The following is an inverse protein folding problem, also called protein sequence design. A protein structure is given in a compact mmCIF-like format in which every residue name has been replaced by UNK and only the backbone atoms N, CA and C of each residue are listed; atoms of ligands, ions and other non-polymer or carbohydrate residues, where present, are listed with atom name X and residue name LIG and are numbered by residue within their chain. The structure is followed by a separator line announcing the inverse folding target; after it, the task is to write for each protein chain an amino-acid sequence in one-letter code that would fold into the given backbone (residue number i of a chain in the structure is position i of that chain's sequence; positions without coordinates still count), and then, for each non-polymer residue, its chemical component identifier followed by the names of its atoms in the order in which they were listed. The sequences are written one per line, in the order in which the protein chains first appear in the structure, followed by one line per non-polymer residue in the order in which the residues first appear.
data_IF_252610968394
#
_entry.id   IF_252610968394
#
_cell.length_a   1.000
_cell.length_b   1.000
_cell.length_c   1.000
_cell.angle_alpha   90.00
_cell.angle_beta   90.00
_cell.angle_gamma   90.00
#
_symmetry.space_group_name_H-M   'P 1'
#
loop_
_entity.id
_entity.type
_entity.pdbx_description
1 polymer ?
#
# COMPACT_ATOMS: atom_id res chain seq x y z
N UNK A 1 -53.36 35.58 -33.95
CA UNK A 1 -53.49 34.06 -32.65
C UNK A 1 -51.83 33.89 -32.34
N UNK A 2 -51.55 34.54 -31.54
CA UNK A 2 -50.09 34.20 -30.72
C UNK A 2 -49.77 32.49 -29.93
N UNK A 3 -49.15 31.50 -30.56
CA UNK A 3 -49.16 30.38 -29.75
C UNK A 3 -48.02 30.29 -28.95
N UNK A 4 -48.11 30.65 -27.75
CA UNK A 4 -46.82 30.49 -26.87
C UNK A 4 -47.00 28.96 -26.30
N UNK A 5 -45.52 28.34 -26.63
CA UNK A 5 -45.20 27.05 -26.73
C UNK A 5 -44.74 27.63 -25.09
N UNK A 6 -44.88 26.88 -24.02
CA UNK A 6 -44.46 26.50 -22.74
C UNK A 6 -43.06 25.18 -22.51
N UNK A 7 -41.99 25.52 -22.84
CA UNK A 7 -41.44 24.24 -22.61
C UNK A 7 -41.46 23.99 -20.93
N UNK A 8 -41.75 22.56 -21.04
CA UNK A 8 -41.51 21.92 -19.50
C UNK A 8 -40.36 21.19 -19.41
N UNK A 9 -39.14 22.39 -18.79
CA UNK A 9 -38.00 21.85 -18.23
C UNK A 9 -38.30 20.15 -16.86
N UNK A 10 -38.34 19.04 -17.64
CA UNK A 10 -37.86 18.31 -16.71
C UNK A 10 -36.49 17.62 -15.88
N UNK A 11 -36.82 18.45 -15.25
CA UNK A 11 -35.05 18.55 -14.29
C UNK A 11 -35.49 16.55 -13.63
N UNK A 12 -34.27 16.28 -14.43
CA UNK A 12 -33.85 14.86 -13.74
C UNK A 12 -33.29 14.80 -12.35
N UNK A 13 -33.62 15.04 -11.87
CA UNK A 13 -32.75 14.60 -10.34
C UNK A 13 -31.67 13.46 -10.44
N UNK A 14 -30.50 13.20 -10.57
CA UNK A 14 -29.77 12.34 -10.44
C UNK A 14 -29.71 11.96 -8.59
N UNK A 15 -30.95 11.14 -8.56
CA UNK A 15 -30.92 10.27 -7.30
C UNK A 15 -29.58 9.69 -7.31
N UNK A 16 -28.26 9.93 -6.49
CA UNK A 16 -27.11 9.52 -7.00
C UNK A 16 -27.54 8.28 -5.17
N UNK A 17 -27.30 7.38 -5.60
CA UNK A 17 -27.46 6.12 -4.42
C UNK A 17 -26.62 6.25 -3.58
N UNK A 18 -26.71 6.26 -2.18
CA UNK A 18 -25.49 5.94 -1.39
C UNK A 18 -24.09 5.61 -1.58
N UNK A 19 -23.03 6.04 -2.04
CA UNK A 19 -21.94 4.85 -1.79
C UNK A 19 -21.61 3.97 -0.74
N UNK A 20 -21.79 2.68 -0.59
CA UNK A 20 -21.87 1.56 0.70
C UNK A 20 -20.61 1.98 1.30
N UNK A 21 -20.31 2.39 2.32
CA UNK A 21 -19.17 2.88 2.87
C UNK A 21 -18.44 1.66 3.04
N UNK A 22 -16.72 1.37 2.93
CA UNK A 22 -15.85 -0.36 2.65
C UNK A 22 -15.72 -0.31 4.30
N UNK A 23 -15.63 -1.12 5.05
CA UNK A 23 -14.98 -1.65 5.90
C UNK A 23 -13.68 -2.17 5.94
N UNK A 24 -12.98 -1.73 6.67
CA UNK A 24 -12.05 -2.31 6.80
C UNK A 24 -10.16 -2.45 8.42
N UNK A 25 -10.04 -3.25 8.03
CA UNK A 25 -8.96 -3.20 9.33
C UNK A 25 -7.96 -3.03 9.26
N UNK A 26 -6.89 -2.35 10.32
CA UNK A 26 -6.02 -2.08 9.90
C UNK A 26 -4.92 -3.34 10.91
N UNK A 27 -4.51 -4.52 10.46
CA UNK A 27 -3.62 -4.89 11.65
C UNK A 27 -2.37 -4.21 12.12
N UNK A 28 -1.85 -4.03 13.62
CA UNK A 28 -1.28 -3.51 14.30
C UNK A 28 -0.75 -4.23 15.52
N UNK A 29 0.12 -3.19 16.31
CA UNK A 29 0.34 -3.40 17.62
C UNK A 29 1.97 -3.59 18.08
N UNK A 30 2.69 -4.15 16.85
CA UNK A 30 3.81 -4.89 16.76
C UNK A 30 4.64 -4.70 15.19
N UNK A 31 5.75 -3.59 15.55
CA UNK A 31 6.50 -3.27 14.03
C UNK A 31 8.19 -2.27 15.03
N UNK A 32 8.97 -2.77 14.12
CA UNK A 32 10.26 -1.89 14.41
C UNK A 32 9.66 -0.36 13.71
N UNK A 33 8.76 -0.02 13.44
CA UNK A 33 8.46 1.61 12.92
C UNK A 33 7.20 1.92 14.12
N UNK A 34 7.49 3.34 14.10
CA UNK A 34 6.52 3.63 15.17
C UNK A 34 4.51 3.17 14.29
N UNK A 35 4.05 2.29 14.81
CA UNK A 35 3.12 1.94 14.18
C UNK A 35 1.79 2.39 15.54
N UNK A 36 1.68 3.01 16.37
CA UNK A 36 0.66 3.75 16.54
C UNK A 36 0.31 5.15 15.85
N UNK A 37 1.68 5.56 14.85
CA UNK A 37 1.27 6.98 14.05
C UNK A 37 1.22 6.55 12.87
N UNK A 38 1.89 5.42 12.06
CA UNK A 38 1.23 4.74 10.81
C UNK A 38 0.51 4.23 11.09
N UNK A 39 -0.17 3.54 11.95
CA UNK A 39 -1.61 2.86 11.93
C UNK A 39 -2.64 4.29 12.24
N UNK A 40 -2.56 5.24 12.26
CA UNK A 40 -3.41 6.39 12.73
C UNK A 40 -3.48 7.36 11.58
N UNK A 41 -1.77 7.52 10.69
CA UNK A 41 -1.90 7.92 9.43
C UNK A 41 -2.95 7.47 8.33
N UNK A 42 -2.64 6.37 8.17
CA UNK A 42 -3.63 5.06 7.36
C UNK A 42 -4.98 5.35 7.78
N UNK A 43 -5.71 5.30 8.88
CA UNK A 43 -6.58 5.31 9.30
C UNK A 43 -7.26 7.13 9.07
N UNK A 44 -6.61 7.83 9.49
CA UNK A 44 -7.18 8.92 9.00
C UNK A 44 -7.08 9.48 7.34
N UNK A 45 -6.67 8.80 6.67
CA UNK A 45 -6.28 9.15 5.39
C UNK A 45 -7.52 8.90 4.87
N UNK A 46 -8.32 7.17 4.86
CA UNK A 46 -9.03 6.59 4.50
C UNK A 46 -10.06 7.00 4.72
N UNK A 47 -10.43 7.29 6.34
CA UNK A 47 -11.86 7.87 7.17
C UNK A 47 -12.19 9.10 6.33
N UNK A 48 -10.86 10.26 6.72
CA UNK A 48 -11.41 11.59 6.27
C UNK A 48 -11.74 11.39 4.16
N UNK A 49 -11.66 10.64 3.60
CA UNK A 49 -12.35 10.68 2.22
C UNK A 49 -13.94 10.33 2.35
N UNK A 50 -14.45 10.06 3.70
CA UNK A 50 -16.03 10.15 3.81
C UNK A 50 -16.33 8.37 3.48
N UNK A 51 -15.48 7.76 2.69
CA UNK A 51 -16.01 6.31 2.19
C UNK A 51 -15.40 4.72 2.76
N UNK A 52 -14.58 5.15 3.96
CA UNK A 52 -14.02 3.81 5.04
C UNK A 52 -14.16 4.22 6.32
N UNK A 53 -14.63 3.19 7.00
CA UNK A 53 -14.74 2.62 8.41
C UNK A 53 -13.65 1.76 8.70
N UNK A 54 -12.99 2.30 9.54
CA UNK A 54 -11.92 0.95 9.55
C UNK A 54 -11.11 1.49 11.24
N UNK A 55 -11.58 -0.44 11.59
CA UNK A 55 -11.14 -1.00 12.79
C UNK A 55 -10.00 -1.07 13.04
N UNK A 56 -9.22 -0.98 14.52
CA UNK A 56 -7.98 -1.23 14.47
C UNK A 56 -7.79 -2.58 15.15
N UNK A 57 -6.93 -2.90 14.88
CA UNK A 57 -6.89 -5.32 15.76
C UNK A 57 -4.95 -4.73 15.94
N UNK A 58 -5.50 -4.37 17.27
CA UNK A 58 -4.27 -4.06 17.60
C UNK A 58 -3.09 -5.46 18.38
N UNK A 59 -2.35 -5.92 18.05
CA UNK A 59 -1.90 -7.30 18.60
C UNK A 59 -1.49 -6.69 20.50
N UNK A 60 -1.24 -8.19 21.22
CA UNK A 60 -0.47 -7.98 22.65
C UNK A 60 1.28 -7.61 22.18
N UNK A 61 1.40 -6.71 23.23
CA UNK A 61 3.19 -6.12 23.15
C UNK A 61 3.34 -7.46 22.66
N UNK A 62 4.93 -7.31 22.35
CA UNK A 62 5.95 -8.04 21.93
C UNK A 62 6.69 -9.07 22.89
N UNK A 63 6.78 -10.49 22.74
CA UNK A 63 6.80 -11.63 24.06
C UNK A 63 5.95 -11.65 24.36
N UNK A 64 4.43 -11.10 24.45
CA UNK A 64 3.26 -11.42 25.17
C UNK A 64 2.57 -12.47 24.48
N UNK A 65 1.52 -13.58 25.19
CA UNK A 65 0.67 -14.67 24.51
C UNK A 65 0.03 -13.96 23.78
N UNK A 66 0.35 -14.64 22.29
CA UNK A 66 -0.81 -14.24 21.01
C UNK A 66 -2.20 -15.08 21.12
N UNK A 67 -2.18 -16.24 22.02
CA UNK A 67 -3.33 -16.67 21.67
C UNK A 67 -4.77 -16.22 21.90
N UNK A 68 -5.06 -15.27 22.06
CA UNK A 68 -6.44 -14.29 22.08
C UNK A 68 -6.38 -13.58 21.09
N UNK A 69 -5.58 -13.19 20.35
CA UNK A 69 -5.11 -12.22 19.48
C UNK A 69 -6.07 -12.91 17.79
N UNK A 70 -7.33 -12.40 17.48
CA UNK A 70 -7.91 -12.76 17.02
C UNK A 70 -8.50 -11.82 15.52
N UNK A 71 -9.07 -11.96 14.76
CA UNK A 71 -9.53 -11.10 13.49
C UNK A 71 -10.61 -11.41 13.13
N UNK A 72 -12.03 -11.23 12.93
CA UNK A 72 -13.10 -11.73 11.82
C UNK A 72 -13.08 -11.32 11.15
N UNK A 73 -12.52 -11.37 10.16
CA UNK A 73 -12.46 -11.00 8.41
C UNK A 73 -13.72 -11.18 7.97
N UNK A 74 -14.44 -11.86 7.86
CA UNK A 74 -15.51 -12.02 7.50
C UNK A 74 -16.13 -10.52 7.44
N UNK A 75 -15.81 -9.53 8.37
CA UNK A 75 -16.50 -8.23 8.61
C UNK A 75 -15.82 -6.99 7.71
N UNK A 76 -14.99 -7.52 7.03
CA UNK A 76 -13.93 -6.72 6.21
C UNK A 76 -14.28 -6.93 4.81
N UNK A 77 -14.07 -5.95 4.08
CA UNK A 77 -13.41 -5.70 2.79
C UNK A 77 -12.10 -5.67 2.89
N UNK A 78 -11.69 -4.64 3.20
CA UNK A 78 -10.14 -4.71 3.02
C UNK A 78 -9.28 -4.47 4.60
N UNK A 79 -8.00 -5.24 4.25
CA UNK A 79 -6.97 -5.66 5.63
C UNK A 79 -5.98 -4.96 5.18
N UNK A 80 -5.30 -3.95 6.13
CA UNK A 80 -4.24 -3.64 5.76
C UNK A 80 -3.35 -4.03 6.82
N UNK A 81 -2.37 -4.41 6.57
CA UNK A 81 -1.01 -4.71 6.83
C UNK A 81 0.37 -3.79 7.25
N UNK A 82 0.21 -3.52 8.86
CA UNK A 82 0.77 -2.52 9.45
C UNK A 82 1.38 -3.43 10.39
N UNK A 83 1.90 -4.48 10.40
CA UNK A 83 2.63 -5.67 11.26
C UNK A 83 3.89 -5.91 10.89
N UNK A 84 4.80 -6.28 12.11
CA UNK A 84 5.82 -7.13 11.68
C UNK A 84 6.41 -7.12 13.27
N UNK A 85 6.04 -8.44 13.68
CA UNK A 85 6.13 -8.75 15.20
C UNK A 85 5.96 -10.42 15.45
N UNK A 86 5.54 -10.65 16.79
CA UNK A 86 5.57 -11.82 17.12
C UNK A 86 4.41 -12.75 15.56
N UNK A 87 4.72 -14.51 15.80
CA UNK A 87 4.09 -15.07 15.10
C UNK A 87 2.56 -14.77 15.20
N UNK A 88 1.41 -15.10 14.35
CA UNK A 88 0.26 -14.74 14.39
C UNK A 88 -0.32 -16.63 15.12
N UNK A 89 -1.26 -16.76 16.12
CA UNK A 89 -1.69 -17.64 16.52
C UNK A 89 -2.26 -18.72 14.66
N UNK A 90 -2.13 -19.80 14.97
CA UNK A 90 -2.56 -20.58 14.03
C UNK A 90 -4.04 -20.67 13.12
N UNK A 91 -4.62 -20.61 14.18
CA UNK A 91 -6.33 -20.06 13.43
C UNK A 91 -6.52 -18.44 12.62
N UNK A 92 -6.06 -17.71 13.33
CA UNK A 92 -5.63 -16.24 12.88
C UNK A 92 -5.03 -16.15 11.45
N UNK A 93 -3.68 -17.27 11.05
CA UNK A 93 -3.28 -17.61 10.03
C UNK A 93 -4.12 -17.85 9.24
N UNK A 94 -5.02 -19.12 9.36
CA UNK A 94 -5.61 -19.78 8.26
C UNK A 94 -6.91 -19.08 8.05
N UNK A 95 -7.34 -18.36 9.20
CA UNK A 95 -9.00 -17.44 9.20
C UNK A 95 -8.15 -16.39 8.03
N UNK A 96 -6.63 -15.86 8.06
CA UNK A 96 -6.39 -14.99 7.16
C UNK A 96 -6.09 -15.04 5.20
N UNK A 97 -5.57 -16.70 5.26
CA UNK A 97 -5.42 -17.42 4.50
C UNK A 97 -6.83 -17.55 3.81
N UNK A 98 -8.13 -17.91 4.33
CA UNK A 98 -9.14 -17.95 3.81
C UNK A 98 -9.69 -17.38 3.09
N UNK A 99 -9.47 -15.57 4.07
CA UNK A 99 -9.92 -14.52 3.87
C UNK A 99 -9.58 -14.10 1.90
N UNK A 100 -8.08 -13.99 1.97
CA UNK A 100 -7.50 -14.21 0.72
C UNK A 100 -7.73 -15.21 -0.23
N UNK A 101 -8.11 -16.50 -0.33
CA UNK A 101 -8.53 -17.39 -0.91
C UNK A 101 -9.63 -17.36 -1.78
N UNK A 102 -11.08 -16.38 -0.95
CA UNK A 102 -11.95 -15.98 -0.97
C UNK A 102 -12.53 -14.41 -1.94
N UNK A 103 -11.03 -13.77 -2.24
CA UNK A 103 -10.72 -13.07 -2.96
C UNK A 103 -10.80 -11.35 -1.93
N UNK A 104 -10.53 -11.46 -1.02
CA UNK A 104 -9.85 -10.36 -0.03
C UNK A 104 -8.91 -9.67 -0.60
N UNK A 105 -9.61 -8.05 -0.16
CA UNK A 105 -8.56 -7.06 -0.30
C UNK A 105 -7.73 -6.91 0.36
N UNK A 106 -6.43 -7.15 0.12
CA UNK A 106 -5.23 -6.58 1.13
C UNK A 106 -4.30 -5.32 0.48
N UNK A 107 -3.77 -4.71 2.08
CA UNK A 107 -2.57 -3.81 1.26
C UNK A 107 -1.43 -4.51 2.50
N UNK A 108 -0.49 -4.50 1.92
CA UNK A 108 0.28 -4.58 2.45
C UNK A 108 2.01 -3.34 2.69
N UNK A 109 1.38 -2.68 3.86
CA UNK A 109 2.39 -1.72 3.98
C UNK A 109 3.27 -1.60 4.82
N UNK A 110 4.52 -0.94 4.04
CA UNK A 110 5.73 -0.89 4.23
C UNK A 110 6.40 -2.00 5.40
N UNK A 111 7.15 -1.99 6.00
CA UNK A 111 7.55 -3.16 6.96
C UNK A 111 6.80 -4.27 7.46
N UNK A 112 5.16 -4.24 6.79
CA UNK A 112 4.64 -5.39 7.41
C UNK A 112 5.46 -6.28 5.67
N UNK A 113 6.33 -6.32 5.20
CA UNK A 113 7.08 -6.87 4.52
C UNK A 113 8.49 -7.62 5.08
N UNK A 114 8.53 -7.17 6.01
CA UNK A 114 9.80 -8.21 7.02
C UNK A 114 9.14 -9.13 7.71
N UNK A 115 7.51 -9.19 8.21
CA UNK A 115 7.33 -9.96 8.80
C UNK A 115 7.16 -11.51 8.52
N UNK A 116 7.32 -12.41 9.29
CA UNK A 116 7.11 -13.89 9.11
C UNK A 116 7.98 -14.35 7.97
N UNK A 117 9.13 -14.32 8.41
CA UNK A 117 10.12 -14.76 7.03
C UNK A 117 10.10 -16.66 6.74
N UNK A 118 9.38 -17.30 7.86
CA UNK A 118 9.05 -18.88 7.84
C UNK A 118 7.60 -19.27 7.02
N UNK A 119 6.51 -17.76 7.30
CA UNK A 119 5.57 -18.23 6.63
C UNK A 119 5.43 -18.24 5.22
N UNK A 120 5.37 -19.40 4.50
CA UNK A 120 5.37 -19.58 2.74
C UNK A 120 4.40 -18.49 2.41
N UNK A 121 3.41 -19.39 3.03
CA UNK A 121 1.91 -18.42 1.76
C UNK A 121 1.94 -17.06 2.28
N UNK A 122 2.58 -16.33 3.61
CA UNK A 122 2.70 -14.80 3.86
C UNK A 122 3.81 -14.59 2.52
N UNK A 123 4.69 -14.74 2.32
CA UNK A 123 5.92 -14.38 1.38
C UNK A 123 5.29 -14.93 0.38
N UNK A 124 4.56 -15.35 -0.17
CA UNK A 124 3.41 -15.40 -1.72
C UNK A 124 2.85 -14.15 -1.44
N UNK A 125 2.36 -13.57 -0.47
CA UNK A 125 1.17 -13.07 -0.31
C UNK A 125 1.55 -11.78 -0.71
N UNK A 126 2.84 -10.96 -0.05
CA UNK A 126 3.99 -9.80 -0.13
C UNK A 126 4.47 -9.94 -1.64
N UNK A 127 4.58 -11.06 -1.94
CA UNK A 127 5.87 -11.14 -3.27
C UNK A 127 6.97 -10.66 -2.52
N UNK A 128 7.52 -9.69 -2.17
CA UNK A 128 8.89 -8.92 -1.98
C UNK A 128 9.08 -8.88 -0.27
N UNK A 129 9.87 -9.52 0.26
CA UNK A 129 10.72 -9.00 0.94
C UNK A 129 11.94 -8.37 1.60
N UNK A 130 11.88 -8.37 3.20
CA UNK A 130 13.53 -8.06 3.57
C UNK A 130 13.44 -7.92 4.59
N UNK A 131 14.77 -8.53 5.26
CA UNK A 131 15.67 -8.59 6.54
C UNK A 131 15.53 -9.70 6.91
N UNK A 132 15.01 -9.99 8.64
CA UNK A 132 14.54 -10.60 9.19
C UNK A 132 15.39 -12.44 8.44
N UNK A 133 16.79 -12.46 8.26
CA UNK A 133 17.86 -13.57 7.69
C UNK A 133 17.16 -13.65 6.23
N UNK A 134 15.74 -12.56 5.65
CA UNK A 134 15.99 -13.32 4.22
C UNK A 134 17.40 -13.30 3.47
N UNK A 135 17.46 -14.21 2.58
CA UNK A 135 18.80 -14.68 1.42
C UNK A 135 18.18 -14.86 0.52
N UNK A 136 18.69 -14.95 -0.31
CA UNK A 136 18.88 -16.12 -1.72
C UNK A 136 17.90 -17.56 -1.63
N UNK A 137 17.84 -17.88 -0.68
CA UNK A 137 16.80 -19.01 -0.24
C UNK A 137 15.12 -18.85 0.23
N UNK A 138 14.85 -17.10 -0.01
CA UNK A 138 13.84 -16.36 0.36
C UNK A 138 13.36 -16.29 -0.79
N UNK A 139 14.23 -16.30 -2.48
CA UNK A 139 13.75 -16.14 -4.09
C UNK A 139 14.85 -15.01 -4.18
N UNK A 140 14.18 -14.76 -5.40
CA UNK A 140 15.42 -13.98 -6.13
C UNK A 140 14.96 -12.69 -6.07
N UNK A 141 16.17 -11.33 -6.02
CA UNK A 141 15.94 -10.19 -5.79
C UNK A 141 14.84 -9.81 -7.06
N UNK A 142 14.39 -8.84 -7.08
CA UNK A 142 12.98 -8.53 -8.21
C UNK A 142 13.45 -6.37 -8.42
N UNK A 143 14.01 -6.19 -9.27
CA UNK A 143 14.17 -5.09 -9.87
C UNK A 143 13.56 -4.25 -11.68
N UNK A 144 13.58 -3.52 -11.80
CA UNK A 144 13.36 -2.96 -13.51
C UNK A 144 14.69 -2.81 -14.15
N UNK A 145 14.86 -3.62 -14.88
CA UNK A 145 15.67 -3.07 -15.95
C UNK A 145 15.15 -3.24 -17.72
N UNK A 146 15.80 -1.89 -18.24
CA UNK A 146 15.30 -2.40 -19.66
C UNK A 146 14.15 -2.58 -20.48
N UNK A 147 13.40 -2.84 -19.83
CA UNK A 147 11.73 -2.43 -19.76
C UNK A 147 10.82 -3.47 -19.06
N UNK A 148 12.20 -4.25 -18.63
CA UNK A 148 11.21 -5.40 -17.90
C UNK A 148 11.72 -5.67 -16.62
N UNK A 149 10.98 -6.56 -15.87
CA UNK A 149 11.25 -6.88 -14.30
C UNK A 149 11.96 -7.79 -14.22
N UNK A 150 13.35 -7.76 -13.86
CA UNK A 150 14.59 -9.11 -13.76
C UNK A 150 14.28 -9.67 -12.18
N UNK A 151 14.75 -10.72 -12.55
CA UNK A 151 14.60 -11.86 -11.39
C UNK A 151 16.32 -12.25 -11.01
N UNK A 152 16.56 -11.82 -10.18
CA UNK A 152 18.41 -11.96 -10.16
C UNK A 152 18.45 -13.14 -8.60
N UNK A 153 19.15 -14.32 -9.31
CA UNK A 153 19.36 -15.32 -8.05
C UNK A 153 20.57 -15.11 -7.27
N UNK A 154 21.06 -13.99 -7.81
CA UNK A 154 22.32 -14.02 -7.13
C UNK A 154 22.47 -13.96 -5.47
N UNK A 155 23.59 -15.10 -4.60
CA UNK A 155 22.97 -14.55 -3.51
C UNK A 155 24.05 -13.35 -2.77
N UNK A 156 22.97 -13.26 -1.53
CA UNK A 156 22.99 -12.28 -0.62
C UNK A 156 21.91 -12.02 -0.07
N UNK A 157 22.12 -10.99 1.22
CA UNK A 157 20.49 -10.78 2.01
C UNK A 157 19.48 -9.86 0.87
N UNK A 158 18.57 -10.07 1.91
CA UNK A 158 17.28 -9.35 1.45
C UNK A 158 17.01 -8.31 2.18
N UNK A 159 16.50 -6.89 1.76
CA UNK A 159 16.57 -5.92 2.21
C UNK A 159 17.73 -4.64 2.56
N UNK A 160 17.27 -3.89 1.98
CA UNK A 160 18.46 -2.42 2.43
C UNK A 160 17.68 -1.29 2.14
N UNK A 161 17.94 0.11 2.36
CA UNK A 161 17.41 1.12 2.29
C UNK A 161 18.81 2.01 2.29
N UNK A 162 18.59 3.10 1.20
CA UNK A 162 19.77 4.11 2.04
C UNK A 162 19.76 4.87 2.94
N UNK A 163 20.43 6.40 2.32
CA UNK A 163 19.60 7.59 3.45
C UNK A 163 18.35 8.07 3.37
N UNK A 164 17.24 8.52 4.00
CA UNK A 164 16.26 8.68 3.64
C UNK A 164 16.88 10.43 2.99
N UNK A 165 15.87 10.28 2.20
CA UNK A 165 15.92 11.67 0.83
C UNK A 165 14.49 11.70 0.35
N UNK A 166 14.06 12.83 -0.13
CA UNK A 166 13.19 12.83 -1.25
C UNK A 166 13.76 11.98 -2.59
N UNK A 167 12.65 11.46 -3.58
CA UNK A 167 12.96 10.50 -4.89
C UNK A 167 11.79 10.28 -5.83
N UNK A 168 12.09 10.21 -6.82
CA UNK A 168 11.05 10.57 -8.03
C UNK A 168 10.24 9.25 -8.27
N UNK A 169 9.30 9.05 -8.15
CA UNK A 169 8.47 7.80 -8.32
C UNK A 169 8.39 7.89 -9.97
N UNK A 170 8.20 6.55 -10.61
CA UNK A 170 8.22 6.38 -12.38
C UNK A 170 6.91 5.79 -12.20
N UNK A 171 5.86 5.78 -13.00
CA UNK A 171 4.37 4.72 -12.89
C UNK A 171 5.36 3.79 -14.53
N UNK A 172 5.09 2.59 -13.90
CA UNK A 172 5.47 1.89 -15.52
C UNK A 172 4.60 1.15 -16.10
N UNK A 173 2.39 1.04 -15.59
CA UNK A 173 1.36 0.74 -15.98
C UNK A 173 0.86 2.09 -16.61
N UNK A 174 1.12 3.34 -16.33
CA UNK A 174 0.28 4.79 -16.62
C UNK A 174 -1.00 4.60 -16.40
N UNK A 175 -1.62 5.17 -17.15
CA UNK A 175 -3.15 5.24 -16.67
C UNK A 175 -4.18 4.11 -16.79
N UNK A 176 -3.12 2.34 -17.65
CA UNK A 176 -4.17 1.50 -17.62
C UNK A 176 -4.46 0.64 -16.62
N UNK A 177 -3.36 0.61 -15.31
CA UNK A 177 -3.94 0.44 -14.52
C UNK A 177 -5.09 1.71 -13.59
N UNK A 178 -6.43 0.97 -12.83
CA UNK A 178 -7.41 2.23 -12.29
C UNK A 178 -6.39 3.01 -11.36
N UNK A 179 -5.57 2.13 -10.27
CA UNK A 179 -5.23 3.12 -9.47
C UNK A 179 -4.15 4.26 -9.74
N UNK A 180 -3.52 3.70 -11.23
CA UNK A 180 -3.02 5.05 -11.93
C UNK A 180 -3.56 5.51 -12.83
N UNK A 181 -4.78 5.68 -13.00
CA UNK A 181 -5.89 6.47 -14.29
C UNK A 181 -5.28 7.66 -13.78
N UNK A 182 -4.90 9.12 -14.71
CA UNK A 182 -4.90 10.13 -14.28
C UNK A 182 -3.64 10.94 -13.56
N UNK A 183 -3.07 9.74 -12.96
CA UNK A 183 -1.68 10.55 -12.40
C UNK A 183 -0.97 10.81 -12.82
N UNK A 184 0.26 11.92 -13.22
CA UNK A 184 1.30 11.89 -13.73
C UNK A 184 2.43 10.69 -14.15
N UNK A 185 3.17 10.88 -14.84
CA UNK A 185 3.98 9.31 -15.02
C UNK A 185 5.03 9.99 -14.10
N UNK A 186 5.74 10.60 -13.80
CA UNK A 186 6.34 10.80 -12.40
C UNK A 186 6.22 12.18 -11.66
N UNK A 187 6.66 11.60 -10.10
CA UNK A 187 5.88 12.73 -9.65
C UNK A 187 7.64 12.66 -7.90
N UNK A 188 7.42 13.51 -7.50
CA UNK A 188 8.08 13.96 -6.35
C UNK A 188 7.35 13.15 -5.06
N UNK A 189 8.20 12.30 -4.91
CA UNK A 189 7.79 11.37 -3.58
C UNK A 189 8.69 12.22 -2.43
N UNK A 190 8.13 12.85 -0.91
CA UNK A 190 8.33 13.21 0.31
C UNK A 190 9.76 12.44 0.54
N UNK A 191 10.50 12.67 1.65
CA UNK A 191 11.43 12.59 2.05
C UNK A 191 11.68 10.99 3.07
N UNK A 192 11.60 9.71 2.54
CA UNK A 192 11.30 8.49 3.10
C UNK A 192 12.42 7.50 3.09
N UNK A 193 12.12 6.04 3.44
CA UNK A 193 13.45 5.12 2.99
C UNK A 193 12.76 4.49 1.33
N UNK A 194 13.96 4.62 0.84
CA UNK A 194 13.84 3.75 -0.37
C UNK A 194 14.33 2.23 -0.40
N UNK A 195 13.33 1.35 0.06
CA UNK A 195 13.35 0.11 0.11
C UNK A 195 14.20 -0.39 -0.87
N UNK A 196 15.64 -1.10 -1.09
CA UNK A 196 16.55 -1.90 -2.20
C UNK A 196 16.49 -3.28 -1.99
N UNK A 197 16.73 -4.25 -2.75
CA UNK A 197 17.32 -5.52 -2.94
C UNK A 197 16.58 -6.08 -2.11
N UNK A 198 15.26 -5.79 -2.15
CA UNK A 198 14.14 -6.49 -1.71
C UNK A 198 13.70 -8.11 -2.34
N UNK A 199 13.99 -9.49 -2.01
CA UNK A 199 13.50 -10.39 -2.27
C UNK A 199 12.20 -11.31 -1.89
N UNK A 200 12.07 -12.05 -2.90
CA UNK A 200 10.68 -13.01 -2.44
C UNK A 200 10.27 -13.72 -3.44
N UNK A 201 9.71 -15.11 -2.96
CA UNK A 201 9.18 -15.89 -3.76
C UNK A 201 7.30 -15.68 -5.01
N UNK A 202 6.86 -14.50 -4.59
CA UNK A 202 5.66 -14.20 -4.84
C UNK A 202 5.93 -13.25 -6.02
N UNK A 203 4.62 -13.22 -7.26
CA UNK A 203 4.77 -12.90 -8.31
C UNK A 203 4.08 -11.68 -8.84
N UNK A 204 4.96 -10.60 -8.91
CA UNK A 204 4.39 -9.06 -8.87
C UNK A 204 3.18 -9.17 -10.22
N UNK A 205 2.34 -8.68 -9.85
CA UNK A 205 1.15 -8.72 -11.10
C UNK A 205 1.33 -7.62 -12.30
N UNK A 206 1.16 -6.26 -11.33
CA UNK A 206 0.80 -5.29 -12.29
C UNK A 206 2.33 -4.23 -10.78
N UNK A 207 3.40 -4.64 -11.86
CA UNK A 207 4.53 -2.98 -11.67
C UNK A 207 4.19 -1.85 -11.47
N UNK A 208 3.62 -0.90 -10.47
CA UNK A 208 2.81 0.41 -10.82
C UNK A 208 3.54 1.44 -10.42
N UNK A 209 5.00 1.46 -9.68
CA UNK A 209 6.20 2.66 -9.83
C UNK A 209 7.13 2.16 -9.08
N UNK A 210 8.11 2.86 -9.70
CA UNK A 210 9.47 1.83 -9.25
C UNK A 210 10.19 3.23 -9.05
N UNK A 211 11.43 3.59 -8.27
CA UNK A 211 12.65 4.28 -8.47
C UNK A 211 13.89 4.09 -8.17
N UNK A 212 14.66 5.32 -8.74
CA UNK A 212 16.22 4.65 -8.76
C UNK A 212 16.79 4.65 -7.65
N UNK A 213 17.22 3.65 -6.93
CA UNK A 213 17.96 3.92 -5.66
C UNK A 213 19.38 3.92 -5.44
N UNK A 214 19.53 5.67 -5.30
CA UNK A 214 20.62 5.95 -5.99
C UNK A 214 22.12 5.87 -5.02
N UNK A 215 23.20 5.35 -5.51
CA UNK A 215 24.65 5.01 -4.93
C UNK A 215 24.70 6.36 -3.92
N UNK A 216 24.67 7.47 -4.59
CA UNK A 216 25.19 8.37 -4.11
C UNK A 216 24.57 8.51 -2.54
N UNK A 217 23.70 7.79 -2.56
CA UNK A 217 22.23 7.97 -1.42
C UNK A 217 22.78 6.31 -0.55
N UNK A 218 23.70 5.73 -0.64
CA UNK A 218 23.67 4.33 -0.05
C UNK A 218 22.36 3.29 -1.04
N UNK A 219 22.11 3.68 -1.60
CA UNK A 219 20.93 2.79 -2.48
C UNK A 219 21.85 1.46 -3.31
N UNK A 220 21.05 0.94 -4.01
CA UNK A 220 21.20 -0.60 -4.45
C UNK A 220 21.92 0.01 -5.88
N UNK A 221 22.07 1.32 -6.33
CA UNK A 221 22.19 1.24 -7.71
C UNK A 221 21.09 0.59 -9.21
N UNK A 222 20.01 -0.02 -8.39
CA UNK A 222 19.20 -0.34 -9.53
C UNK A 222 17.74 0.47 -9.06
N UNK A 223 16.91 0.23 -10.54
CA UNK A 223 15.82 0.86 -10.53
C UNK A 223 14.56 -0.16 -9.88
N UNK A 224 14.47 0.00 -8.45
CA UNK A 224 14.00 -0.55 -7.35
C UNK A 224 11.73 -0.47 -7.30
N UNK A 225 11.33 -1.83 -7.19
CA UNK A 225 9.77 -1.32 -7.18
C UNK A 225 9.51 -1.48 -6.19
N UNK A 226 9.04 -0.28 -5.81
CA UNK A 226 8.62 0.27 -4.63
C UNK A 226 6.25 -0.04 -4.76
N UNK A 227 5.84 0.26 -5.74
CA UNK A 227 4.50 0.22 -5.79
C UNK A 227 4.12 -0.86 -6.57
N UNK A 228 2.91 -1.81 -6.25
CA UNK A 228 2.70 -3.05 -7.20
C UNK A 228 1.65 -3.50 -6.53
N UNK A 229 0.92 -4.63 -7.48
CA UNK A 229 -0.08 -5.76 -7.25
C UNK A 229 0.86 -6.72 -6.98
N UNK A 230 0.19 -7.79 -6.33
CA UNK A 230 0.64 -9.21 -6.26
C UNK A 230 -0.44 -10.22 -6.69
N UNK A 231 0.23 -11.07 -7.87
CA UNK A 231 -0.97 -12.10 -8.22
C UNK A 231 -1.05 -13.33 -7.19
N UNK A 232 -2.08 -13.32 -6.67
CA UNK A 232 -1.91 -14.83 -5.49
C UNK A 232 -3.27 -14.84 -5.34
N UNK A 233 -3.88 -16.21 -6.03
CA UNK A 233 -5.19 -16.56 -5.80
C UNK A 233 -6.35 -15.51 -6.63
N UNK A 234 -7.41 -15.13 -5.94
CA UNK A 234 -8.43 -14.30 -6.34
C UNK A 234 -8.34 -13.19 -5.51
N UNK A 235 -7.09 -12.84 -5.07
CA UNK A 235 -7.36 -11.55 -3.63
C UNK A 235 -6.77 -10.49 -4.91
N UNK A 236 -6.84 -9.46 -4.52
CA UNK A 236 -6.84 -8.05 -4.66
C UNK A 236 -5.78 -7.51 -3.87
N UNK A 237 -3.94 -7.52 -3.62
CA UNK A 237 -3.36 -7.51 -3.13
C UNK A 237 -2.96 -6.08 -3.89
N UNK A 238 -2.33 -4.82 -3.07
CA UNK A 238 -1.51 -3.89 -3.30
C UNK A 238 -0.68 -3.99 -2.02
N UNK A 239 0.88 -3.74 -2.66
CA UNK A 239 1.96 -3.55 -1.87
C UNK A 239 2.95 -2.21 -2.19
N UNK A 240 3.17 -1.33 -0.83
CA UNK A 240 4.10 -0.20 -1.20
C UNK A 240 4.86 -0.56 0.02
N UNK A 241 6.18 -0.27 -0.59
CA UNK A 241 7.37 0.13 0.28
C UNK A 241 7.09 1.60 0.75
N UNK A 242 6.60 2.42 0.12
CA UNK A 242 6.55 3.94 0.59
C UNK A 242 5.81 3.74 2.13
N UNK A 243 6.09 5.45 2.63
CA UNK A 243 5.24 5.58 3.91
C UNK A 243 6.35 5.25 5.44
N UNK A 244 7.35 5.40 5.77
CA UNK A 244 8.18 5.11 6.77
C UNK A 244 7.55 6.27 7.64
N UNK A 245 7.17 5.59 8.97
CA UNK A 245 6.40 6.42 9.79
C UNK A 245 7.42 7.34 10.92
N UNK A 246 7.09 8.73 10.63
CA UNK A 246 8.04 9.65 11.19
C UNK A 246 7.80 9.66 12.68
N UNK A 247 7.69 10.60 13.80
CA UNK A 247 7.93 10.19 15.10
C UNK A 247 6.82 10.78 15.97
N UNK A 248 5.94 11.64 15.15
CA UNK A 248 4.44 11.98 15.31
C UNK A 248 3.74 11.89 14.13
N UNK A 249 2.35 12.34 14.28
CA UNK A 249 1.73 12.61 13.23
C UNK A 249 1.80 13.69 12.18
N UNK A 250 2.32 14.87 12.88
CA UNK A 250 3.09 16.27 12.94
C UNK A 250 3.92 16.30 12.11
N UNK A 251 4.87 15.40 12.12
CA UNK A 251 6.66 15.34 11.96
C UNK A 251 6.34 13.92 10.93
N UNK A 252 5.73 13.45 9.66
CA UNK A 252 5.54 12.21 9.29
C UNK A 252 5.80 12.87 7.78
N UNK A 253 7.36 13.65 6.93
CA UNK A 253 6.55 13.53 5.59
C UNK A 253 6.28 12.75 4.21
N UNK A 254 6.78 11.29 4.81
CA UNK A 254 6.46 10.34 4.06
C UNK A 254 4.85 10.30 3.90
N UNK A 255 4.22 10.08 5.17
CA UNK A 255 2.94 9.48 5.15
C UNK A 255 2.20 11.03 4.67
N UNK A 256 2.78 11.77 5.08
CA UNK A 256 1.92 13.30 4.78
C UNK A 256 2.01 13.59 3.31
N UNK A 257 2.72 12.65 2.10
CA UNK A 257 3.22 12.75 1.39
C UNK A 257 1.79 13.11 0.05
N UNK A 258 1.07 13.68 -0.41
CA UNK A 258 -0.21 13.64 -1.52
C UNK A 258 0.03 12.34 -2.11
N UNK A 259 0.51 12.31 -2.80
CA UNK A 259 1.45 11.18 -3.73
C UNK A 259 0.51 10.04 -3.00
N UNK A 260 1.79 9.67 -1.77
CA UNK A 260 1.37 8.75 -0.62
C UNK A 260 -0.24 8.41 -0.31
N UNK A 261 -0.66 9.56 0.00
CA UNK A 261 -2.12 9.17 0.34
C UNK A 261 -2.93 9.24 -0.76
N UNK A 262 -2.64 9.56 -1.92
CA UNK A 262 -4.09 9.47 -3.05
C UNK A 262 -3.74 7.74 -3.51
N UNK A 263 -2.45 7.32 -3.24
CA UNK A 263 -1.99 5.85 -3.82
C UNK A 263 -2.49 4.76 -2.74
N UNK A 264 -2.96 5.17 -1.52
CA UNK A 264 -3.18 4.51 -0.79
C UNK A 264 -4.94 4.36 -0.93
N UNK A 265 -5.46 5.45 -0.98
CA UNK A 265 -6.83 5.64 -1.01
C UNK A 265 -7.07 5.33 -1.75
N UNK A 266 -6.94 5.38 -3.33
CA UNK A 266 -7.10 4.47 -4.74
C UNK A 266 -6.61 2.97 -4.27
N UNK A 267 -5.75 2.62 -4.00
CA UNK A 267 -5.51 1.23 -3.45
C UNK A 267 -6.64 0.62 -2.59
N UNK A 268 -6.77 1.16 -1.78
CA UNK A 268 -7.82 0.79 -0.45
C UNK A 268 -8.99 0.64 -1.59
N UNK A 269 -9.85 1.38 -2.50
CA UNK A 269 -11.23 1.22 -2.90
C UNK A 269 -11.02 -0.11 -4.26
N UNK A 270 -9.14 -0.23 -5.14
CA UNK A 270 -9.20 -1.09 -5.61
C UNK A 270 -9.60 -2.64 -5.14
N UNK A 271 -8.67 -2.36 -3.86
CA UNK A 271 -8.74 -3.46 -3.11
C UNK A 271 -9.98 -4.48 -2.74
N UNK A 272 -11.02 -3.54 -2.21
CA UNK A 272 -12.09 -3.62 -1.70
C UNK A 272 -13.10 -4.26 -2.54
N UNK A 273 -13.09 -3.21 -3.73
CA UNK A 273 -14.00 -3.50 -5.24
C UNK A 273 -13.42 -3.69 -6.40
N UNK A 274 -12.13 -3.86 -6.64
CA UNK A 274 -11.54 -4.15 -8.33
C UNK A 274 -11.99 -2.65 -8.97
N UNK A 275 -12.49 -1.27 -8.10
CA UNK A 275 -12.41 -0.15 -8.73
C UNK A 275 -11.97 1.25 -8.15
N UNK A 276 -11.49 2.21 -8.94
CA UNK A 276 -11.10 3.22 -8.30
C UNK A 276 -12.24 4.57 -8.77
N UNK A 277 -12.73 5.61 -7.58
CA UNK A 277 -13.48 6.31 -8.07
C UNK A 277 -12.72 7.62 -7.22
N UNK A 278 -12.04 7.70 -6.88
CA UNK A 278 -11.11 8.89 -6.20
C UNK A 278 -10.38 9.73 -7.09
N UNK A 279 -10.95 11.17 -7.47
CA UNK A 279 -10.43 11.85 -8.66
C UNK A 279 -8.76 12.19 -8.47
N UNK A 280 -7.85 12.46 -9.27
CA UNK A 280 -6.59 13.21 -9.38
C UNK A 280 -7.07 14.64 -8.75
N UNK A 281 -6.08 14.74 -6.97
CA UNK A 281 -6.52 16.30 -6.64
C UNK A 281 -5.49 17.32 -7.29
N UNK A 282 -6.46 18.41 -7.15
CA UNK A 282 -4.87 19.40 -7.80
C UNK A 282 -3.98 19.73 -7.41
N UNK A 283 -3.25 19.54 -6.18
CA UNK A 283 -2.30 19.39 -5.57
C UNK A 283 -1.56 18.59 -5.62
N UNK A 284 -1.44 17.18 -6.14
CA UNK A 284 -0.82 15.80 -6.47
C UNK A 284 0.63 16.83 -6.72
N UNK A 285 1.80 15.90 -6.40
CA UNK A 285 2.88 16.61 -6.64
C UNK A 285 3.47 16.32 -8.08
N UNK A 286 4.51 16.71 -8.67
CA UNK A 286 4.87 17.10 -9.82
C UNK A 286 6.35 15.93 -9.99
N UNK A 287 6.87 15.75 -10.77
CA UNK A 287 8.09 15.44 -11.19
C UNK A 287 9.57 16.30 -9.90
N UNK A 288 9.11 17.69 -9.87
CA UNK A 288 10.22 18.85 -9.06
C UNK A 288 10.12 18.97 -8.22
N UNK A 289 8.81 19.02 -7.69
CA UNK A 289 8.54 18.94 -6.59
C UNK A 289 7.60 18.01 -5.45
N UNK A 290 7.87 18.23 -4.39
CA UNK A 290 6.39 17.56 -3.40
C UNK A 290 5.44 18.55 -2.78
N UNK A 291 4.61 17.79 -2.63
CA UNK A 291 3.10 18.10 -1.79
C UNK A 291 3.00 17.39 -0.46
N UNK A 292 3.17 18.59 0.41
CA UNK A 292 2.40 17.27 1.49
C UNK A 292 0.96 17.76 2.25
N UNK A 293 0.32 17.02 2.74
CA UNK A 293 -1.18 17.55 3.46
C UNK A 293 -1.27 16.95 4.78
N UNK A 294 -0.44 17.98 5.41
CA UNK A 294 -0.47 17.53 7.31
C UNK A 294 -1.33 17.06 8.01
N UNK A 295 -2.71 17.16 7.43
CA UNK A 295 -3.72 17.38 8.24
C UNK A 295 -4.59 15.65 7.72
N UNK A 296 -3.45 15.24 6.96
CA UNK A 296 -4.51 13.45 6.09
C UNK A 296 -5.09 13.62 5.26
N UNK A 297 -5.81 14.92 4.86
CA UNK A 297 -7.38 15.55 4.00
C UNK A 297 -6.95 14.89 2.46
N UNK A 298 -7.27 13.73 2.05
CA UNK A 298 -7.72 13.66 0.67
C UNK A 298 -8.16 15.05 -0.09
#
# INVERSE_FOLDING_TARGET
MRRFAILLLLALGACSVPQQTIRGVIITGQNNHNWPVSSEAIRLTLEQSGRFEIDLAVSPPAGAPMDSFRVDFSRYELVVLDYNGDPWPEEMRQAFLDYVDAGGGVIVYHAADNAFPDWEAYNRIIALGGWEGRDEHSGPYQYWQDGALVQDTTAGRGGSHGVRHPYVLTCRRGAEHPILKGLPVQWMHAEDELYDRMRGPGEIGDLLCTAWADPAQRGSGREEPLVFTVNYGKARIFHTMLGHAGPTLEDNPAMQCTGFQVLLLRAAEWCARGRVTQPVPADFPTAEAVSLRPGYRP
#
